data_IF_160386459288
#
_entry.id   IF_160386459288
#
_cell.length_a   1.000
_cell.length_b   1.000
_cell.length_c   1.000
_cell.angle_alpha   90.00
_cell.angle_beta   90.00
_cell.angle_gamma   90.00
#
_symmetry.space_group_name_H-M   'P 1'
#
loop_
_entity.id
_entity.type
_entity.pdbx_description
1 polymer ?
#
# COMPACT_ATOMS: atom_id res chain seq x y z
N UNK A 1 37.36 -65.95 -20.98
CA UNK A 1 37.56 -65.29 -20.00
C UNK A 1 36.95 -64.24 -20.75
N UNK A 2 36.67 -63.16 -19.78
CA UNK A 2 35.85 -61.35 -20.69
C UNK A 2 35.09 -61.12 -22.07
N UNK A 3 34.09 -61.43 -22.38
CA UNK A 3 33.07 -60.28 -22.53
C UNK A 3 33.07 -59.18 -23.24
N UNK A 4 32.32 -59.25 -24.20
CA UNK A 4 31.45 -57.57 -24.63
C UNK A 4 30.60 -57.49 -24.81
N UNK A 5 29.58 -57.10 -24.52
CA UNK A 5 27.65 -57.02 -23.84
C UNK A 5 27.21 -55.92 -25.26
N UNK A 6 26.52 -56.52 -25.79
CA UNK A 6 24.99 -55.82 -26.53
C UNK A 6 25.48 -54.16 -27.06
N UNK A 7 25.87 -54.39 -28.67
CA UNK A 7 25.13 -53.07 -29.38
C UNK A 7 24.03 -53.60 -29.77
N UNK A 8 23.00 -53.10 -30.22
CA UNK A 8 21.86 -52.92 -32.02
C UNK A 8 20.72 -54.32 -30.89
N UNK A 9 19.55 -53.66 -30.63
CA UNK A 9 18.48 -53.85 -31.32
C UNK A 9 17.57 -53.09 -30.09
N UNK A 10 17.13 -51.75 -30.96
CA UNK A 10 15.72 -51.17 -30.12
C UNK A 10 15.50 -50.04 -31.25
N UNK A 11 15.67 -50.02 -32.45
CA UNK A 11 15.16 -48.76 -33.09
C UNK A 11 13.56 -48.81 -32.93
N UNK A 12 12.87 -47.86 -32.97
CA UNK A 12 11.67 -47.57 -32.80
C UNK A 12 10.80 -47.66 -31.09
N UNK A 13 9.69 -46.71 -31.08
CA UNK A 13 8.85 -46.46 -29.75
C UNK A 13 9.70 -45.49 -28.80
N UNK A 14 9.63 -44.26 -29.15
CA UNK A 14 9.03 -43.27 -27.93
C UNK A 14 9.57 -41.72 -28.78
N UNK A 15 8.33 -41.81 -29.49
CA UNK A 15 8.40 -40.07 -30.31
C UNK A 15 6.91 -39.91 -30.06
N UNK A 16 6.27 -39.54 -28.92
CA UNK A 16 4.78 -39.20 -29.03
C UNK A 16 4.72 -38.89 -27.58
N UNK A 17 5.63 -37.93 -26.36
CA UNK A 17 5.29 -37.61 -25.47
C UNK A 17 6.19 -36.23 -25.15
N UNK A 18 6.46 -35.33 -25.50
CA UNK A 18 6.68 -34.55 -24.86
C UNK A 18 6.27 -32.85 -25.98
N UNK A 19 5.56 -32.93 -25.48
CA UNK A 19 4.69 -31.27 -26.50
C UNK A 19 3.71 -30.90 -25.54
N UNK A 20 3.96 -31.00 -24.35
CA UNK A 20 2.80 -30.24 -23.52
C UNK A 20 3.76 -29.56 -22.68
N UNK A 21 4.95 -29.18 -22.64
CA UNK A 21 5.33 -27.80 -21.37
C UNK A 21 4.24 -26.88 -21.75
N UNK A 22 3.38 -26.77 -21.02
CA UNK A 22 1.82 -25.98 -20.44
C UNK A 22 3.01 -24.91 -20.45
N UNK A 23 2.23 -23.65 -21.28
CA UNK A 23 2.46 -22.07 -20.35
C UNK A 23 1.56 -22.73 -18.98
N UNK A 24 2.60 -23.12 -18.13
CA UNK A 24 2.03 -22.00 -16.56
C UNK A 24 2.26 -20.56 -16.52
N UNK A 25 1.36 -20.27 -17.82
CA UNK A 25 1.54 -18.57 -17.06
C UNK A 25 0.50 -18.15 -15.67
N UNK A 26 1.65 -18.18 -14.94
CA UNK A 26 1.88 -17.46 -13.57
C UNK A 26 1.11 -16.19 -13.97
N UNK A 27 -0.67 -16.93 -13.16
CA UNK A 27 -1.71 -15.38 -13.36
C UNK A 27 -0.82 -14.42 -12.10
N UNK A 28 -0.01 -13.44 -12.71
CA UNK A 28 -0.36 -12.59 -12.09
C UNK A 28 -1.31 -12.07 -10.91
N UNK A 29 -1.25 -12.06 -9.79
CA UNK A 29 -2.14 -12.34 -9.04
C UNK A 29 -2.32 -10.63 -8.85
N UNK A 30 -2.89 -9.94 -9.56
CA UNK A 30 -2.75 -8.31 -8.97
C UNK A 30 -3.23 -7.92 -8.02
N UNK A 31 -2.45 -7.66 -6.78
CA UNK A 31 -2.70 -7.39 -5.71
C UNK A 31 -4.10 -6.14 -5.70
N UNK A 32 -4.83 -6.42 -4.77
CA UNK A 32 -5.80 -5.40 -4.24
C UNK A 32 -5.67 -5.02 -2.63
N UNK A 33 -5.90 -3.16 -2.73
CA UNK A 33 -5.82 -3.39 -1.16
C UNK A 33 -6.87 -3.74 -0.39
N UNK A 34 -6.39 -3.91 0.76
CA UNK A 34 -7.29 -4.69 1.86
C UNK A 34 -7.35 -3.63 3.22
N UNK A 35 -8.20 -3.74 4.20
CA UNK A 35 -7.95 -3.31 5.28
C UNK A 35 -7.62 -4.33 6.03
N UNK A 36 -5.75 -4.53 5.99
CA UNK A 36 -5.33 -5.30 6.77
C UNK A 36 -3.96 -4.77 6.39
N UNK A 37 -2.67 -4.86 7.35
CA UNK A 37 -1.58 -4.05 7.08
C UNK A 37 -0.61 -4.42 6.16
N UNK A 38 -0.44 -5.56 6.12
CA UNK A 38 0.66 -6.77 5.37
C UNK A 38 -0.02 -6.96 3.84
N UNK A 39 -1.09 -6.82 3.55
CA UNK A 39 -1.77 -6.83 2.55
C UNK A 39 -1.57 -5.11 1.89
N UNK A 40 -2.16 -4.19 2.25
CA UNK A 40 -1.66 -2.76 2.44
C UNK A 40 -0.17 -2.71 2.18
N UNK A 41 0.20 -2.79 2.78
CA UNK A 41 1.74 -2.45 2.50
C UNK A 41 2.52 -3.06 1.32
N UNK A 42 1.96 -4.58 0.66
CA UNK A 42 2.13 -4.90 -0.21
C UNK A 42 1.61 -4.59 -1.50
N UNK A 43 0.61 -4.17 -1.15
CA UNK A 43 -0.33 -3.31 -2.39
C UNK A 43 0.23 -1.96 -2.23
N UNK A 44 0.66 -0.95 -1.66
CA UNK A 44 1.39 0.33 -1.74
C UNK A 44 2.75 0.21 -1.76
N UNK A 45 3.55 -0.96 -1.82
CA UNK A 45 4.80 -1.12 -2.33
C UNK A 45 5.10 -1.86 -3.52
N UNK A 46 4.97 -3.21 -3.58
CA UNK A 46 4.75 -3.78 -4.89
C UNK A 46 4.09 -4.01 -5.34
N UNK A 47 2.90 -3.50 -5.22
CA UNK A 47 2.02 -3.58 -6.53
C UNK A 47 1.85 -2.31 -7.24
N UNK A 48 1.84 -1.26 -6.54
CA UNK A 48 1.40 -0.09 -7.18
C UNK A 48 2.31 0.86 -6.87
N UNK A 49 3.52 0.88 -6.35
CA UNK A 49 4.51 1.76 -5.48
C UNK A 49 4.37 3.58 -5.58
N UNK A 50 3.95 3.78 -4.32
CA UNK A 50 3.01 4.74 -3.50
C UNK A 50 4.52 6.03 -4.09
N UNK A 51 5.29 5.66 -4.17
CA UNK A 51 6.41 6.69 -4.33
C UNK A 51 6.30 7.80 -6.10
N UNK A 52 5.56 6.84 -7.03
CA UNK A 52 4.77 6.95 -8.26
C UNK A 52 3.37 7.96 -7.89
N UNK A 53 2.73 7.66 -7.05
CA UNK A 53 1.39 8.53 -6.81
C UNK A 53 2.21 10.17 -6.55
N UNK A 54 1.02 10.96 -6.92
CA UNK A 54 0.57 12.06 -6.74
C UNK A 54 0.58 12.85 -5.53
N UNK A 55 1.76 14.07 -4.87
CA UNK A 55 1.67 14.57 -3.39
C UNK A 55 0.36 15.10 -3.26
N UNK A 56 0.09 15.24 -1.84
CA UNK A 56 -0.94 15.80 -1.54
C UNK A 56 -1.12 17.50 -2.04
N UNK A 57 -1.86 17.75 -2.54
CA UNK A 57 -2.03 19.00 -3.26
C UNK A 57 -1.11 20.09 -2.64
N UNK A 58 -0.68 20.69 -3.06
CA UNK A 58 0.13 21.96 -2.25
C UNK A 58 0.79 22.12 -1.25
N UNK A 59 1.13 20.76 -1.05
CA UNK A 59 2.26 20.32 -0.45
C UNK A 59 3.60 20.53 -1.28
N UNK A 60 4.95 20.45 -0.38
CA UNK A 60 6.06 20.58 -1.04
C UNK A 60 6.96 19.03 -0.27
N UNK A 61 7.82 18.82 -0.61
CA UNK A 61 8.64 17.56 0.29
C UNK A 61 9.04 17.96 1.19
N UNK A 62 9.14 17.55 2.40
CA UNK A 62 9.62 17.64 3.62
C UNK A 62 9.43 18.63 4.17
N UNK A 63 8.11 18.94 4.17
CA UNK A 63 6.98 19.88 4.80
C UNK A 63 6.93 19.64 6.44
N UNK A 64 7.17 20.55 7.51
CA UNK A 64 6.95 20.60 8.25
C UNK A 64 5.72 19.82 9.00
N UNK A 65 5.74 19.34 10.50
CA UNK A 65 4.61 18.71 10.58
C UNK A 65 3.77 19.97 11.59
N UNK A 66 2.57 19.66 11.59
CA UNK A 66 1.54 20.90 12.75
C UNK A 66 1.83 20.84 13.79
N UNK A 67 1.77 21.78 14.49
CA UNK A 67 1.61 22.00 16.15
C UNK A 67 1.38 20.92 16.71
N UNK A 68 1.86 20.10 17.88
CA UNK A 68 0.66 19.68 18.74
C UNK A 68 0.98 17.84 17.81
N UNK A 69 1.20 17.83 16.93
CA UNK A 69 1.55 16.21 15.79
C UNK A 69 2.11 15.44 16.21
N UNK A 70 1.56 14.00 16.59
CA UNK A 70 2.40 12.69 17.11
C UNK A 70 3.17 11.95 15.74
N UNK A 71 3.34 12.62 14.26
CA UNK A 71 3.85 12.54 13.58
C UNK A 71 5.00 13.27 13.42
N UNK A 72 6.38 12.63 12.59
CA UNK A 72 7.14 12.58 12.47
C UNK A 72 7.82 14.32 11.81
N UNK A 73 9.00 14.99 12.25
CA UNK A 73 8.95 16.33 12.31
C UNK A 73 9.09 16.78 10.46
N UNK A 74 9.85 16.02 10.08
CA UNK A 74 8.98 16.14 8.48
C UNK A 74 8.36 15.25 7.62
N UNK A 75 7.85 15.85 6.55
CA UNK A 75 6.67 15.09 6.02
C UNK A 75 6.54 15.09 4.93
N UNK A 76 6.73 14.23 3.62
CA UNK A 76 5.81 13.83 2.60
C UNK A 76 4.75 13.31 2.42
N UNK A 77 3.85 13.63 1.81
CA UNK A 77 2.45 12.96 2.17
C UNK A 77 1.58 12.55 0.21
N UNK A 78 1.52 11.25 0.06
CA UNK A 78 1.24 10.93 -1.31
C UNK A 78 -0.33 10.58 -1.26
N UNK A 79 -0.56 10.42 -2.22
CA UNK A 79 -2.58 10.33 -2.61
C UNK A 79 -2.50 9.27 -3.51
N UNK A 80 -3.48 8.28 -3.78
CA UNK A 80 -3.50 7.33 -5.11
C UNK A 80 -4.52 8.36 -5.80
N UNK A 81 -5.08 7.92 -6.84
CA UNK A 81 -5.88 8.16 -8.05
C UNK A 81 -6.99 8.57 -7.57
N UNK A 82 -7.66 7.45 -6.35
CA UNK A 82 -9.31 7.76 -6.10
C UNK A 82 -9.53 9.09 -5.31
N UNK A 83 -8.36 9.17 -4.50
CA UNK A 83 -8.43 10.27 -3.42
C UNK A 83 -7.75 11.51 -3.97
N UNK A 84 -7.24 11.59 -5.64
CA UNK A 84 -6.67 12.99 -5.66
C UNK A 84 -7.53 14.42 -6.47
N UNK A 85 -8.75 13.26 -7.35
CA UNK A 85 -9.06 14.60 -8.04
C UNK A 85 -10.78 15.15 -6.37
N UNK A 86 -10.93 13.86 -5.39
CA UNK A 86 -11.43 14.27 -4.33
C UNK A 86 -11.08 15.74 -3.66
N UNK A 87 -9.48 15.61 -3.52
CA UNK A 87 -8.84 16.63 -2.53
C UNK A 87 -8.89 17.86 -3.63
N UNK A 88 -8.34 17.82 -4.35
CA UNK A 88 -8.78 19.14 -5.66
C UNK A 88 -9.49 19.90 -5.62
N UNK A 89 -10.90 18.63 -6.14
CA UNK A 89 -12.04 19.51 -6.22
C UNK A 89 -13.19 19.90 -4.51
N UNK A 90 -11.97 19.47 -4.21
CA UNK A 90 -12.91 20.46 -2.51
C UNK A 90 -14.15 19.14 -2.22
N UNK A 91 -13.95 18.26 -2.24
CA UNK A 91 -15.90 17.12 -2.16
C UNK A 91 -16.51 17.32 -1.03
N UNK A 92 -15.45 17.59 0.10
CA UNK A 92 -15.52 17.48 1.28
C UNK A 92 -15.72 16.19 2.43
N UNK A 93 -15.30 14.90 0.89
CA UNK A 93 -15.08 13.68 1.33
C UNK A 93 -14.26 12.71 0.37
N UNK A 94 -13.38 11.94 1.07
CA UNK A 94 -12.78 11.07 -0.04
C UNK A 94 -13.14 9.78 -0.26
N UNK A 95 -13.53 9.27 -1.28
CA UNK A 95 -14.43 8.63 -2.28
C UNK A 95 -13.92 6.72 -1.66
N UNK A 96 -14.76 6.17 -1.26
CA UNK A 96 -13.94 4.44 -1.07
C UNK A 96 -12.83 3.80 -1.87
N UNK A 97 -11.69 3.37 -1.73
CA UNK A 97 -10.65 3.17 -2.20
C UNK A 97 -9.72 4.21 -2.04
N UNK A 98 -9.79 5.19 -1.33
CA UNK A 98 -8.75 6.35 -0.97
C UNK A 98 -7.86 5.89 -0.40
N UNK A 99 -6.36 5.96 -0.46
CA UNK A 99 -5.10 5.56 -0.14
C UNK A 99 -4.45 6.80 0.14
N UNK A 100 -3.65 7.20 1.70
CA UNK A 100 -3.09 8.20 1.64
C UNK A 100 -1.96 7.66 2.68
N UNK A 101 -0.83 7.67 1.83
CA UNK A 101 0.55 7.47 2.75
C UNK A 101 1.58 8.31 2.37
N UNK A 102 1.63 8.76 4.51
CA UNK A 102 2.28 9.57 4.22
C UNK A 102 3.91 9.24 5.02
N UNK A 103 5.14 9.37 4.85
CA UNK A 103 6.41 9.12 5.27
C UNK A 103 6.51 10.18 6.29
N UNK A 104 6.96 9.67 7.45
CA UNK A 104 7.58 10.41 8.49
C UNK A 104 8.82 10.35 8.75
N UNK A 105 9.92 11.57 8.95
CA UNK A 105 11.07 11.91 8.85
C UNK A 105 11.47 12.74 9.70
N UNK A 106 12.52 12.22 10.21
CA UNK A 106 13.32 12.84 11.17
C UNK A 106 14.04 14.29 10.76
N UNK A 107 14.70 15.11 11.76
CA UNK A 107 15.30 16.53 11.32
C UNK A 107 16.29 16.37 10.45
N UNK A 108 16.85 14.92 10.57
CA UNK A 108 18.04 15.07 9.49
C UNK A 108 17.56 14.38 7.98
N UNK A 109 16.18 14.01 7.88
CA UNK A 109 15.84 13.67 6.88
C UNK A 109 15.97 12.17 6.31
N UNK A 110 15.96 11.08 8.24
CA UNK A 110 15.90 9.88 7.98
C UNK A 110 14.32 9.14 8.32
N UNK A 111 14.08 8.51 7.34
CA UNK A 111 12.71 8.04 7.37
C UNK A 111 12.90 6.96 8.68
N UNK A 112 11.57 7.41 9.38
CA UNK A 112 11.74 7.10 11.10
C UNK A 112 10.19 6.00 10.69
N UNK A 113 9.15 6.27 9.82
CA UNK A 113 7.66 5.12 9.51
C UNK A 113 6.84 6.09 8.48
N UNK A 114 6.09 4.98 7.67
CA UNK A 114 5.09 4.78 6.93
C UNK A 114 3.87 4.83 7.71
N UNK A 115 2.91 6.29 8.11
CA UNK A 115 1.80 6.12 8.53
C UNK A 115 0.90 6.20 7.57
N UNK A 116 -0.30 5.08 6.91
CA UNK A 116 -0.85 5.30 6.14
C UNK A 116 -2.74 5.36 6.60
N UNK A 117 -3.56 5.76 6.01
CA UNK A 117 -4.47 5.57 5.16
C UNK A 117 -5.22 4.87 4.81
N UNK A 118 -6.74 4.20 4.85
CA UNK A 118 -7.12 3.49 3.84
C UNK A 118 -8.59 3.21 3.93
N UNK A 119 -9.73 4.01 3.23
CA UNK A 119 -10.56 4.15 3.18
C UNK A 119 -11.49 2.79 2.86
N UNK A 120 -11.85 1.81 3.57
CA UNK A 120 -12.87 0.58 2.76
C UNK A 120 -13.95 0.70 3.27
N UNK A 121 -15.72 0.48 2.29
CA UNK A 121 -16.32 0.80 3.07
C UNK A 121 -17.05 -0.26 3.61
N UNK A 122 -17.38 0.36 4.67
CA UNK A 122 -18.40 -1.10 6.14
C UNK A 122 -17.01 -1.12 6.73
N UNK A 123 -15.63 -0.67 6.65
CA UNK A 123 -14.62 -1.29 7.80
C UNK A 123 -14.76 -0.79 9.06
N UNK A 124 -15.37 0.51 9.09
CA UNK A 124 -15.16 1.70 10.61
C UNK A 124 -16.48 2.42 10.34
N UNK A 125 -17.61 2.04 9.96
CA UNK A 125 -18.51 3.03 9.66
C UNK A 125 -19.03 4.37 10.64
N UNK A 126 -18.60 4.21 12.23
CA UNK A 126 -18.28 5.05 13.31
C UNK A 126 -17.29 6.19 12.72
N UNK A 127 -16.23 5.83 11.91
CA UNK A 127 -14.95 6.24 12.04
C UNK A 127 -14.76 6.50 10.89
N UNK A 128 -15.87 7.10 9.90
CA UNK A 128 -16.33 7.30 7.89
C UNK A 128 -15.34 5.92 7.76
N UNK A 129 -15.67 4.78 7.87
CA UNK A 129 -14.49 3.95 7.37
C UNK A 129 -13.18 3.77 7.28
N UNK A 130 -12.05 4.70 7.85
CA UNK A 130 -11.26 4.47 8.03
C UNK A 130 -10.34 3.35 8.93
N UNK A 131 -9.73 2.94 7.54
CA UNK A 131 -8.16 1.74 8.41
C UNK A 131 -7.00 2.51 8.57
N UNK A 132 -6.23 2.69 9.70
CA UNK A 132 -5.30 2.85 10.12
C UNK A 132 -4.02 1.98 9.89
N UNK A 133 -2.54 2.42 9.62
CA UNK A 133 -1.88 1.68 9.84
C UNK A 133 -0.40 2.41 9.93
N UNK A 134 0.75 1.59 10.52
CA UNK A 134 1.96 2.70 11.11
C UNK A 134 3.08 1.20 10.33
N UNK A 135 4.17 1.59 9.62
CA UNK A 135 4.72 0.98 9.32
C UNK A 135 6.56 1.34 9.62
N UNK A 136 7.35 0.11 9.95
CA UNK A 136 8.60 0.73 10.31
C UNK A 136 9.12 0.99 8.48
N UNK A 137 10.37 1.35 8.74
CA UNK A 137 10.81 1.91 7.53
C UNK A 137 11.07 0.39 6.80
N UNK A 138 10.90 -0.57 7.25
CA UNK A 138 11.29 -2.21 6.61
C UNK A 138 10.05 -2.71 6.23
N UNK A 139 9.20 -1.84 6.40
CA UNK A 139 7.36 -2.36 6.61
C UNK A 139 7.19 -3.49 7.26
N UNK A 140 7.57 -3.39 8.61
CA UNK A 140 7.41 -4.55 9.81
C UNK A 140 5.94 -3.64 10.66
N UNK A 141 4.73 -4.12 10.40
CA UNK A 141 3.47 -3.59 10.75
C UNK A 141 3.47 -3.27 12.73
N UNK A 142 3.23 -1.85 12.81
CA UNK A 142 3.51 -1.48 14.32
C UNK A 142 2.49 -1.25 14.68
N UNK A 143 1.22 -0.75 14.28
CA UNK A 143 0.19 -1.03 14.47
C UNK A 143 -0.76 -0.77 13.11
N UNK A 144 -2.37 -1.27 13.32
CA UNK A 144 -3.12 -1.33 12.10
C UNK A 144 -4.68 -1.24 12.74
N UNK A 145 -5.07 -1.41 12.17
CA UNK A 145 -6.74 -1.34 11.73
C UNK A 145 -7.61 -0.13 12.30
N UNK A 146 -8.58 0.10 14.15
CA UNK A 146 -9.34 0.78 14.26
C UNK A 146 -8.52 1.40 15.16
N UNK A 147 -7.44 2.01 14.88
CA UNK A 147 -6.48 2.41 16.35
C UNK A 147 -7.16 3.91 16.73
N UNK A 148 -7.39 3.31 18.30
CA UNK A 148 -8.12 4.49 18.88
C UNK A 148 -7.51 5.58 18.83
N UNK A 149 -6.07 5.74 19.21
CA UNK A 149 -5.37 6.85 19.03
C UNK A 149 -5.30 7.84 17.84
N UNK A 150 -5.24 6.81 16.45
CA UNK A 150 -5.56 7.52 15.61
C UNK A 150 -6.95 8.11 15.55
N UNK A 151 -7.82 7.42 15.55
CA UNK A 151 -9.53 7.64 15.66
C UNK A 151 -9.84 9.12 16.42
N UNK A 152 -9.00 9.09 17.43
CA UNK A 152 -9.03 10.08 18.55
C UNK A 152 -8.48 11.28 18.03
N UNK A 153 -7.72 11.52 17.68
CA UNK A 153 -6.63 12.49 16.91
C UNK A 153 -7.87 13.49 15.98
N UNK A 154 -7.50 12.29 14.72
CA UNK A 154 -8.19 12.48 13.40
C UNK A 154 -9.55 12.62 13.96
N UNK A 155 -10.23 12.17 14.59
CA UNK A 155 -11.88 12.67 14.73
C UNK A 155 -12.13 13.94 15.09
N UNK A 156 -10.92 14.76 15.24
CA UNK A 156 -11.43 16.06 15.69
C UNK A 156 -11.24 16.84 14.18
N UNK A 157 -11.13 16.06 13.18
CA UNK A 157 -11.44 16.72 11.98
C UNK A 157 -12.49 15.74 11.22
N UNK A 158 -13.56 14.92 11.47
CA UNK A 158 -14.81 14.49 10.72
C UNK A 158 -15.00 15.12 10.14
N UNK A 159 -15.06 16.43 10.02
CA UNK A 159 -16.10 17.80 9.17
C UNK A 159 -14.87 17.88 7.86
N UNK A 160 -14.15 17.05 7.91
CA UNK A 160 -12.74 17.21 6.89
C UNK A 160 -12.44 16.03 6.27
N UNK A 161 -13.13 15.14 6.73
CA UNK A 161 -13.00 13.45 6.19
C UNK A 161 -11.60 12.79 7.16
N UNK A 162 -11.56 13.14 8.25
CA UNK A 162 -10.21 12.71 9.23
C UNK A 162 -8.79 13.15 8.87
N UNK A 163 -9.08 14.37 7.79
CA UNK A 163 -7.45 14.77 7.54
C UNK A 163 -7.66 16.15 8.08
N UNK A 164 -6.04 16.33 8.19
CA UNK A 164 -5.47 17.50 8.66
C UNK A 164 -4.85 18.44 7.58
N UNK A 165 -4.35 17.79 6.16
CA UNK A 165 -3.51 18.40 5.37
C UNK A 165 -3.74 19.58 4.87
N UNK A 166 -5.09 19.39 4.16
CA UNK A 166 -5.71 20.33 3.81
C UNK A 166 -6.99 20.50 4.32
N UNK A 167 -8.34 21.47 4.02
CA UNK A 167 -9.35 21.49 3.76
C UNK A 167 -9.99 20.90 2.34
N UNK A 168 -10.54 20.21 2.81
CA UNK A 168 -11.54 18.97 1.77
C UNK A 168 -12.80 20.01 1.49
N UNK A 169 -13.01 21.34 2.25
CA UNK A 169 -14.12 22.06 1.37
C UNK A 169 -14.09 23.72 1.36
#
# INVERSE_FOLDING_TARGET
MAKIKNAVFAVLVIFLASFFLGCVGTKETKLEPKAEGKALYSYITAGNNYKKWDKWPGTREFYPKSAGSPHGDLLITYVNDKALPAIQGKAGSLPDESIIVKENYMPDKTLDALTVMYKENGYDPAHNDWFWAKYSPTGEVQAEGKVGMCNDCHGKQKDNDYTFTSPLK
#
